data_IF_817830379756
#
_entry.id   IF_817830379756
#
_cell.length_a   1.000
_cell.length_b   1.000
_cell.length_c   1.000
_cell.angle_alpha   90.00
_cell.angle_beta   90.00
_cell.angle_gamma   90.00
#
_symmetry.space_group_name_H-M   'P 1'
#
loop_
_entity.id
_entity.type
_entity.pdbx_description
1 polymer ?
#
# COMPACT_ATOMS: atom_id res chain seq x y z
N UNK A 1 -8.79 3.49 38.39
CA UNK A 1 -8.78 4.15 37.37
C UNK A 1 -7.51 5.42 37.16
N UNK A 2 -6.54 5.25 36.50
CA UNK A 2 -5.78 5.81 36.81
C UNK A 2 -5.67 7.04 35.51
N UNK A 3 -6.18 8.22 35.88
CA UNK A 3 -6.14 9.45 34.96
C UNK A 3 -4.93 9.27 33.62
N UNK A 4 -6.12 8.88 32.14
CA UNK A 4 -5.08 9.11 31.34
C UNK A 4 -4.62 10.78 31.02
N UNK A 5 -3.10 11.13 31.30
CA UNK A 5 -2.78 11.96 31.40
C UNK A 5 -2.60 12.05 29.64
N UNK A 6 -3.02 13.28 29.28
CA UNK A 6 -3.11 13.59 27.74
C UNK A 6 -1.91 13.09 27.00
N UNK A 7 -1.29 12.50 26.58
CA UNK A 7 0.18 11.62 25.84
C UNK A 7 0.17 12.15 24.49
N UNK A 8 -0.37 13.66 24.59
CA UNK A 8 -0.32 13.65 22.63
C UNK A 8 0.95 14.32 22.56
N UNK A 9 1.60 13.60 21.44
CA UNK A 9 2.68 13.67 20.79
C UNK A 9 3.98 13.17 21.18
N UNK A 10 3.66 12.02 21.72
CA UNK A 10 4.75 11.39 22.45
C UNK A 10 5.33 9.91 21.52
N UNK A 11 6.04 9.41 20.99
CA UNK A 11 6.75 8.54 20.09
C UNK A 11 7.48 7.40 20.53
N UNK A 12 6.96 6.15 21.17
CA UNK A 12 7.98 5.31 21.91
C UNK A 12 8.35 4.27 21.14
N UNK A 13 9.60 3.76 21.12
CA UNK A 13 9.95 2.68 20.08
C UNK A 13 10.20 1.24 21.67
N UNK A 14 9.02 0.49 21.46
CA UNK A 14 9.69 -0.55 22.59
C UNK A 14 11.00 -1.81 21.93
N UNK A 15 11.72 -2.50 22.23
CA UNK A 15 13.08 -2.76 21.79
C UNK A 15 13.00 -3.94 23.19
N UNK A 16 13.36 -5.05 22.84
CA UNK A 16 13.71 -6.23 24.00
C UNK A 16 13.22 -5.99 25.55
N UNK A 17 11.83 -5.21 25.81
CA UNK A 17 11.19 -4.72 27.06
C UNK A 17 11.77 -3.59 27.82
N UNK A 18 12.14 -2.81 26.48
CA UNK A 18 12.52 -1.53 26.69
C UNK A 18 11.91 -0.53 25.88
N UNK A 19 11.52 0.80 26.37
CA UNK A 19 10.92 1.79 26.06
C UNK A 19 12.35 3.28 25.47
N UNK A 20 12.19 2.89 24.65
CA UNK A 20 12.82 4.42 23.59
C UNK A 20 11.84 5.58 23.50
N UNK A 21 12.26 6.74 23.77
CA UNK A 21 11.76 7.91 23.43
C UNK A 21 12.69 8.65 23.24
N UNK A 22 11.94 10.10 23.33
CA UNK A 22 12.66 11.90 22.76
C UNK A 22 13.17 11.99 21.52
N UNK A 23 12.47 11.04 20.72
CA UNK A 23 13.02 11.28 19.36
C UNK A 23 13.02 12.64 19.01
N UNK A 24 13.78 12.93 17.58
CA UNK A 24 14.15 14.37 17.13
C UNK A 24 13.33 14.38 16.17
N UNK A 25 13.29 13.27 15.37
CA UNK A 25 12.71 13.17 14.27
C UNK A 25 11.71 11.83 14.36
N UNK A 26 10.85 11.85 13.33
CA UNK A 26 10.07 10.64 13.25
C UNK A 26 9.50 10.36 11.37
N UNK A 27 9.33 9.42 11.03
CA UNK A 27 8.63 8.92 10.00
C UNK A 27 8.08 7.77 9.62
N UNK A 28 6.51 7.23 10.13
CA UNK A 28 5.76 6.01 10.34
C UNK A 28 5.11 6.11 8.76
N UNK A 29 5.48 5.31 8.03
CA UNK A 29 4.54 4.92 6.51
C UNK A 29 3.70 3.89 6.68
N UNK A 30 2.29 3.88 6.45
CA UNK A 30 1.85 3.05 6.34
C UNK A 30 0.46 3.01 5.18
N UNK A 31 0.20 1.91 4.04
CA UNK A 31 -0.54 2.20 3.02
C UNK A 31 -1.10 0.86 2.36
N UNK A 32 -2.09 0.94 1.80
CA UNK A 32 -3.02 -0.28 1.04
C UNK A 32 -2.31 -0.49 -0.32
N UNK A 33 -1.12 0.00 -0.64
CA UNK A 33 -0.07 0.23 -1.83
C UNK A 33 1.42 -0.85 -1.30
N UNK A 34 1.44 -0.96 -0.02
CA UNK A 34 2.78 -1.50 0.20
C UNK A 34 2.22 -2.39 1.58
N UNK A 35 2.57 -3.76 1.52
CA UNK A 35 2.47 -4.46 2.37
C UNK A 35 3.07 -4.60 3.86
N UNK A 36 4.37 -3.77 3.50
CA UNK A 36 5.03 -3.71 5.03
C UNK A 36 4.90 -2.28 5.05
N UNK A 37 4.65 -1.77 6.50
CA UNK A 37 4.89 -0.49 6.60
C UNK A 37 5.92 -0.18 7.13
N UNK A 38 6.58 1.20 6.99
CA UNK A 38 8.31 1.20 7.51
C UNK A 38 7.79 2.35 8.75
N UNK A 39 8.95 2.33 9.47
CA UNK A 39 9.19 3.50 10.47
C UNK A 39 10.85 3.90 10.26
N UNK A 40 11.42 5.27 10.51
CA UNK A 40 12.71 6.41 10.81
C UNK A 40 12.38 6.78 11.95
N UNK A 41 13.34 6.53 12.81
CA UNK A 41 13.33 7.55 14.11
C UNK A 41 14.65 8.05 14.18
N UNK A 42 14.63 9.02 14.58
CA UNK A 42 16.32 9.80 14.34
C UNK A 42 16.41 10.79 15.79
N UNK A 43 17.45 10.75 17.01
CA UNK A 43 17.95 11.39 18.03
C UNK A 43 18.67 11.66 18.03
N UNK A 44 19.33 13.27 18.34
CA UNK A 44 20.43 13.37 18.45
C UNK A 44 21.08 13.28 20.03
N UNK A 45 22.07 12.23 19.98
CA UNK A 45 22.48 12.26 21.29
C UNK A 45 23.13 13.44 21.86
N UNK A 46 22.83 14.19 23.12
CA UNK A 46 23.27 14.95 24.02
C UNK A 46 23.72 14.41 25.08
N UNK A 47 24.05 13.42 25.63
CA UNK A 47 24.63 13.22 27.07
C UNK A 47 26.03 12.50 27.40
N UNK A 48 27.06 13.50 27.64
CA UNK A 48 28.24 12.87 28.55
C UNK A 48 27.69 12.24 29.94
N UNK A 49 27.39 11.16 29.85
CA UNK A 49 26.96 10.50 31.46
C UNK A 49 25.68 10.14 31.66
N UNK A 50 24.41 9.72 30.49
CA UNK A 50 23.62 8.84 30.74
C UNK A 50 23.85 7.42 30.30
N UNK A 51 24.27 6.52 30.90
CA UNK A 51 24.09 4.97 30.72
C UNK A 51 23.06 4.63 29.91
N UNK A 52 22.99 4.52 28.47
CA UNK A 52 22.27 3.91 27.81
C UNK A 52 22.87 2.44 28.11
N UNK A 53 21.74 1.58 28.80
CA UNK A 53 21.98 0.24 29.91
C UNK A 53 21.16 -1.45 28.63
N UNK A 54 21.22 -0.51 27.67
CA UNK A 54 20.79 -1.53 26.06
C UNK A 54 21.28 -1.04 24.55
N UNK A 55 22.04 -1.06 23.80
CA UNK A 55 22.17 -0.97 22.72
C UNK A 55 20.99 -1.29 21.44
N UNK A 56 20.01 -0.54 20.95
CA UNK A 56 19.00 -1.25 19.78
C UNK A 56 19.90 -1.77 18.93
N UNK A 57 19.50 -3.09 18.33
CA UNK A 57 20.48 -3.59 17.18
C UNK A 57 19.41 -4.12 16.27
N UNK A 58 19.75 -4.12 14.81
CA UNK A 58 19.15 -4.79 14.24
C UNK A 58 19.03 -6.33 14.23
N UNK A 59 17.87 -6.60 13.16
CA UNK A 59 17.08 -7.94 13.69
C UNK A 59 16.13 -7.95 15.53
N UNK A 60 16.37 -7.26 15.85
CA UNK A 60 15.44 -6.95 17.34
C UNK A 60 14.30 -6.90 16.77
N UNK A 61 13.23 -7.95 17.64
CA UNK A 61 11.85 -7.02 17.56
C UNK A 61 11.22 -5.67 18.34
N UNK A 62 10.37 -5.13 17.55
CA UNK A 62 9.92 -3.99 18.23
C UNK A 62 8.68 -3.36 17.80
N UNK A 63 7.64 -2.65 18.72
CA UNK A 63 6.66 -2.31 18.77
C UNK A 63 6.87 -0.90 18.54
N UNK A 64 6.41 -0.25 17.36
CA UNK A 64 6.33 1.69 17.77
C UNK A 64 5.02 1.92 18.16
N UNK A 65 4.60 2.87 19.02
CA UNK A 65 3.51 3.59 19.73
C UNK A 65 3.83 5.15 19.34
N UNK A 66 2.54 5.58 18.88
CA UNK A 66 2.39 7.17 18.90
C UNK A 66 1.26 6.93 19.92
N UNK A 67 1.11 7.95 20.40
CA UNK A 67 0.25 8.53 21.78
C UNK A 67 0.03 7.17 22.21
N UNK A 68 0.50 6.42 23.03
CA UNK A 68 0.32 4.94 23.47
C UNK A 68 -0.52 4.14 22.18
N UNK A 69 -0.56 4.28 21.22
CA UNK A 69 -1.35 3.29 20.43
C UNK A 69 -0.26 3.13 19.71
N UNK A 70 -0.30 1.56 19.52
CA UNK A 70 0.59 0.43 18.44
C UNK A 70 0.63 0.89 16.89
N UNK A 71 1.77 1.41 16.44
CA UNK A 71 1.05 1.64 14.85
C UNK A 71 1.59 0.66 13.83
N UNK A 72 3.02 0.60 14.41
CA UNK A 72 3.77 -1.01 14.12
C UNK A 72 4.41 -1.72 14.69
N UNK A 73 3.98 -2.87 14.48
CA UNK A 73 4.84 -4.37 14.98
C UNK A 73 5.85 -5.34 14.20
N UNK A 74 7.15 -5.01 14.44
CA UNK A 74 7.85 -5.42 13.35
C UNK A 74 9.38 -5.80 14.20
N UNK A 75 10.58 -5.60 13.38
CA UNK A 75 12.01 -5.94 13.18
C UNK A 75 12.36 -4.34 12.94
N UNK A 76 13.67 -4.07 13.62
CA UNK A 76 14.17 -3.23 13.40
C UNK A 76 15.47 -3.47 12.47
N UNK A 77 15.55 -3.14 11.14
CA UNK A 77 16.21 -3.20 10.02
C UNK A 77 17.69 -3.08 10.16
N UNK A 78 17.60 -1.51 10.21
CA UNK A 78 18.67 -0.86 10.48
C UNK A 78 19.68 0.22 11.74
N UNK A 79 20.70 0.33 12.35
CA UNK A 79 20.93 1.26 12.99
C UNK A 79 22.17 1.73 12.57
N UNK A 80 21.94 3.18 12.11
CA UNK A 80 23.01 4.34 11.73
C UNK A 80 23.57 5.01 12.98
N UNK A 81 24.71 5.00 13.64
CA UNK A 81 25.20 5.72 14.31
C UNK A 81 26.53 6.42 13.55
N UNK A 82 26.09 7.98 13.45
CA UNK A 82 26.81 8.88 13.09
C UNK A 82 27.44 9.97 14.30
N UNK A 83 28.64 10.06 14.54
CA UNK A 83 29.46 10.58 15.50
C UNK A 83 30.71 11.83 14.95
N UNK A 84 30.53 12.92 15.34
CA UNK A 84 32.16 13.99 15.07
C UNK A 84 32.42 14.66 16.65
N UNK A 85 33.19 15.49 16.87
CA UNK A 85 33.86 16.37 17.61
C UNK A 85 32.17 16.56 18.65
N UNK A 86 31.20 16.96 18.07
CA UNK A 86 30.46 17.90 18.50
C UNK A 86 28.67 17.41 18.24
N UNK A 87 28.70 16.25 17.52
CA UNK A 87 27.36 15.93 17.03
C UNK A 87 27.45 14.18 17.34
N UNK A 88 26.44 13.98 17.62
CA UNK A 88 26.63 12.27 17.74
C UNK A 88 24.35 12.28 17.61
N UNK A 89 24.61 11.26 16.40
CA UNK A 89 23.26 11.15 15.71
C UNK A 89 23.05 9.36 15.56
N UNK A 90 21.98 9.01 16.58
CA UNK A 90 21.40 7.59 16.29
C UNK A 90 20.25 7.25 15.21
N UNK A 91 20.14 6.92 14.40
CA UNK A 91 18.97 6.70 13.44
C UNK A 91 18.42 5.33 13.51
N UNK A 92 16.96 4.68 13.68
CA UNK A 92 16.96 3.66 13.64
C UNK A 92 15.85 3.35 12.81
N UNK A 93 15.75 2.47 12.10
CA UNK A 93 14.29 2.28 11.20
C UNK A 93 14.37 0.96 10.81
N UNK A 94 13.33 0.30 10.39
CA UNK A 94 12.93 -0.86 10.34
C UNK A 94 10.89 -0.92 9.96
N UNK A 95 10.84 -2.10 9.31
CA UNK A 95 9.23 -2.45 8.67
C UNK A 95 8.49 -3.43 9.76
N UNK A 96 7.36 -3.50 9.09
CA UNK A 96 6.22 -4.72 9.66
C UNK A 96 6.78 -5.91 9.58
N UNK A 97 6.27 -6.78 10.88
CA UNK A 97 6.51 -8.24 10.57
C UNK A 97 5.94 -8.96 9.37
N UNK A 98 5.48 -8.20 8.47
CA UNK A 98 5.50 -8.72 6.63
C UNK A 98 6.75 -8.21 5.67
N UNK A 99 7.30 -7.65 6.20
CA UNK A 99 8.77 -7.30 5.55
C UNK A 99 9.23 -8.98 4.94
N UNK A 100 9.51 -9.66 5.95
CA UNK A 100 9.83 -10.91 5.77
C UNK A 100 9.14 -11.48 4.70
N UNK A 101 7.97 -11.35 4.13
CA UNK A 101 7.26 -11.99 3.83
C UNK A 101 7.54 -11.37 1.85
N UNK A 102 7.71 -9.94 2.17
CA UNK A 102 8.15 -9.78 1.16
C UNK A 102 9.97 -9.59 0.81
N UNK A 103 10.57 -9.81 1.36
CA UNK A 103 11.76 -10.28 1.43
C UNK A 103 12.34 -11.48 0.84
N UNK A 104 11.51 -12.57 1.54
CA UNK A 104 12.02 -14.36 1.74
C UNK A 104 11.30 -14.94 0.38
N UNK A 105 11.71 -16.38 -0.06
CA UNK A 105 10.98 -16.80 -0.85
C UNK A 105 10.32 -17.86 -0.62
N UNK A 106 9.00 -17.85 -1.23
CA UNK A 106 7.96 -18.75 -0.98
C UNK A 106 8.15 -19.82 -0.69
N UNK A 107 7.91 -21.00 0.03
CA UNK A 107 8.65 -22.45 0.62
C UNK A 107 7.18 -23.51 1.10
N UNK A 108 6.80 -24.55 0.47
CA UNK A 108 6.01 -25.01 0.65
C UNK A 108 6.38 -26.62 0.19
N UNK A 109 6.15 -27.21 1.14
CA UNK A 109 6.46 -29.14 0.75
C UNK A 109 6.24 -29.09 -0.62
N UNK A 110 5.12 -29.04 -0.72
CA UNK A 110 4.27 -29.36 -2.35
C UNK A 110 4.60 -28.88 -3.50
N UNK A 111 5.33 -27.58 -2.82
CA UNK A 111 5.48 -26.40 -3.98
C UNK A 111 4.35 -25.96 -5.00
N UNK A 112 2.67 -26.79 -5.09
CA UNK A 112 1.69 -26.45 -5.21
C UNK A 112 0.73 -27.15 -4.69
N UNK A 113 -0.65 -26.20 -4.46
CA UNK A 113 -2.25 -26.91 -3.46
C UNK A 113 -3.16 -26.88 -5.13
N UNK A 114 -3.94 -27.87 -4.62
CA UNK A 114 -5.34 -27.92 -5.35
C UNK A 114 -6.69 -27.99 -4.73
N UNK A 115 -7.20 -26.96 -5.19
CA UNK A 115 -8.79 -26.58 -4.42
C UNK A 115 -8.46 -26.00 -2.94
N UNK A 116 -7.98 -25.10 -3.36
CA UNK A 116 -7.66 -24.47 -2.31
C UNK A 116 -8.11 -22.54 -2.14
N UNK A 117 -8.09 -22.19 -0.64
CA UNK A 117 -8.44 -20.70 -0.69
C UNK A 117 -7.58 -20.57 -0.07
N UNK A 118 -7.73 -18.85 -1.03
CA UNK A 118 -6.50 -18.14 -0.84
C UNK A 118 -6.01 -17.80 0.85
N UNK A 119 -7.09 -18.23 1.95
CA UNK A 119 -6.92 -17.42 3.32
C UNK A 119 -5.69 -18.71 4.14
N UNK A 120 -6.77 -19.98 3.39
CA UNK A 120 -5.59 -21.22 3.75
C UNK A 120 -4.27 -21.04 3.43
N UNK A 121 -4.07 -20.98 2.09
CA UNK A 121 -2.97 -20.92 1.08
C UNK A 121 -1.86 -19.92 2.00
N UNK A 122 -2.52 -18.52 1.94
CA UNK A 122 -1.65 -17.82 3.12
C UNK A 122 -1.45 -18.40 4.40
N UNK A 123 -2.25 -18.91 5.28
CA UNK A 123 -1.80 -19.71 5.84
C UNK A 123 -1.05 -20.93 6.35
N UNK A 124 -0.89 -21.50 5.39
CA UNK A 124 0.58 -22.58 4.72
C UNK A 124 1.40 -21.73 4.79
N UNK A 125 1.98 -20.64 4.02
CA UNK A 125 3.01 -19.84 3.54
C UNK A 125 3.48 -18.97 4.66
N UNK A 126 3.04 -18.47 5.99
CA UNK A 126 3.16 -17.76 7.22
C UNK A 126 3.09 -18.37 8.14
N UNK A 127 3.05 -19.48 8.15
CA UNK A 127 3.41 -20.86 8.99
C UNK A 127 4.57 -20.75 9.87
N UNK A 128 5.65 -20.51 9.39
CA UNK A 128 7.40 -20.04 9.45
C UNK A 128 7.48 -19.07 10.35
N UNK A 129 6.63 -18.30 10.25
CA UNK A 129 7.02 -16.17 10.10
C UNK A 129 5.78 -15.89 11.72
N UNK A 130 5.16 -16.57 11.80
CA UNK A 130 4.32 -16.61 13.15
C UNK A 130 3.01 -15.08 12.76
N UNK A 131 3.09 -15.08 11.09
CA UNK A 131 1.99 -14.28 10.69
C UNK A 131 0.79 -14.85 11.10
N UNK A 132 -0.20 -13.66 11.75
CA UNK A 132 -1.87 -14.54 11.32
C UNK A 132 -2.29 -13.82 10.11
N UNK A 133 -3.79 -14.86 9.07
CA UNK A 133 -3.85 -13.98 8.42
C UNK A 133 -5.38 -13.47 8.85
N UNK A 134 -6.02 -12.25 8.78
CA UNK A 134 -6.92 -11.45 8.76
C UNK A 134 -7.56 -11.24 7.50
N UNK A 135 -8.59 -11.35 7.92
CA UNK A 135 -9.94 -11.08 6.96
C UNK A 135 -10.65 -9.88 6.74
N UNK A 136 -10.56 -8.96 6.62
CA UNK A 136 -11.04 -7.90 6.49
C UNK A 136 -12.93 -7.95 6.76
N UNK A 137 -13.60 -7.07 7.56
CA UNK A 137 -14.86 -7.35 7.00
C UNK A 137 -15.88 -7.46 6.11
N UNK A 138 -16.65 -8.09 6.08
CA UNK A 138 -17.73 -8.22 4.77
C UNK A 138 -16.39 -7.96 3.06
N UNK A 139 -15.59 -8.83 3.23
CA UNK A 139 -14.79 -9.21 2.29
C UNK A 139 -14.98 -10.57 1.63
N UNK A 140 -15.58 -11.10 0.64
CA UNK A 140 -15.33 -11.89 0.42
C UNK A 140 -13.95 -12.73 -0.71
N UNK A 141 -13.65 -13.04 -0.30
CA UNK A 141 -12.50 -14.28 -0.77
C UNK A 141 -12.69 -15.12 -1.94
N UNK A 142 -13.76 -14.95 -2.37
CA UNK A 142 -13.63 -15.77 -3.09
C UNK A 142 -13.99 -17.06 -3.42
N UNK A 143 -14.47 -17.88 -4.53
CA UNK A 143 -13.94 -19.41 -4.64
C UNK A 143 -12.90 -20.00 -5.02
N UNK A 144 -12.47 -21.19 -4.46
CA UNK A 144 -11.17 -21.73 -4.32
C UNK A 144 -10.83 -21.38 -5.74
N UNK A 145 -9.12 -21.68 -5.48
CA UNK A 145 -8.16 -21.82 -6.78
C UNK A 145 -8.38 -23.48 -7.12
N UNK A 146 -8.50 -23.65 -8.10
CA UNK A 146 -8.05 -24.88 -8.53
C UNK A 146 -7.23 -25.57 -8.64
N UNK A 147 -6.25 -25.00 -9.24
CA UNK A 147 -4.74 -25.35 -8.88
C UNK A 147 -3.98 -23.91 -8.93
N UNK A 148 -2.83 -24.12 -7.93
CA UNK A 148 -1.97 -22.95 -7.70
C UNK A 148 -0.67 -23.75 -7.38
N UNK A 149 0.82 -23.00 -8.13
CA UNK A 149 1.86 -23.72 -7.64
C UNK A 149 2.71 -22.21 -7.37
N UNK A 150 3.70 -22.50 -6.47
CA UNK A 150 4.64 -21.31 -6.57
C UNK A 150 5.21 -21.70 -7.92
N UNK A 151 6.14 -20.21 -8.27
CA UNK A 151 6.86 -20.10 -9.49
C UNK A 151 8.47 -19.86 -8.62
N UNK A 152 9.19 -20.78 -9.43
CA UNK A 152 10.23 -20.77 -8.78
C UNK A 152 11.17 -19.32 -8.82
N UNK A 153 12.09 -18.66 -7.18
CA UNK A 153 12.48 -17.77 -6.82
C UNK A 153 11.12 -16.73 -6.61
N UNK A 154 9.99 -16.28 -6.61
CA UNK A 154 9.27 -15.69 -6.05
C UNK A 154 9.19 -15.68 -4.66
N UNK A 155 8.92 -14.09 -4.29
CA UNK A 155 8.67 -14.17 -2.99
C UNK A 155 7.19 -14.72 -2.36
N UNK A 156 7.51 -14.79 -0.71
CA UNK A 156 5.96 -15.39 -0.48
C UNK A 156 5.10 -14.07 -0.64
N UNK A 157 4.99 -12.96 -1.14
CA UNK A 157 4.40 -11.36 -0.91
C UNK A 157 4.23 -11.70 -2.79
N UNK A 158 4.74 -12.09 -3.64
CA UNK A 158 4.67 -12.16 -5.41
C UNK A 158 4.06 -13.48 -5.29
N UNK A 159 3.84 -14.08 -4.91
CA UNK A 159 3.46 -15.76 -4.87
C UNK A 159 1.84 -15.42 -4.03
N UNK A 160 1.64 -14.22 -3.34
CA UNK A 160 0.27 -14.26 -2.18
C UNK A 160 -0.79 -12.70 -3.56
N UNK A 161 0.47 -12.48 -3.85
CA UNK A 161 -0.25 -10.97 -4.62
C UNK A 161 -1.02 -11.44 -6.18
N UNK A 162 -0.38 -12.43 -6.39
CA UNK A 162 -1.22 -13.32 -7.80
C UNK A 162 -2.24 -14.27 -7.74
N UNK A 163 -1.85 -14.40 -6.33
CA UNK A 163 -3.45 -15.32 -5.54
C UNK A 163 -4.32 -14.15 -5.66
N UNK A 164 -4.21 -13.17 -4.78
CA UNK A 164 -5.19 -11.75 -4.37
C UNK A 164 -5.49 -11.32 -6.06
N UNK A 165 -5.06 -11.06 -6.61
CA UNK A 165 -4.68 -10.77 -8.19
C UNK A 165 -6.25 -11.34 -9.01
N UNK A 166 -6.24 -12.67 -8.69
CA UNK A 166 -6.93 -13.82 -9.35
C UNK A 166 -8.33 -13.49 -8.94
N UNK A 167 -8.34 -13.33 -7.67
CA UNK A 167 -9.70 -13.16 -6.47
C UNK A 167 -10.12 -11.43 -6.31
N UNK A 168 -9.27 -10.82 -7.02
CA UNK A 168 -10.04 -9.01 -6.61
C UNK A 168 -9.47 -8.91 -5.62
N UNK A 169 -8.40 -8.96 -4.93
CA UNK A 169 -8.39 -8.68 -3.25
C UNK A 169 -6.87 -7.87 -3.45
N UNK A 170 -6.80 -7.22 -2.27
CA UNK A 170 -5.86 -7.07 -1.78
C UNK A 170 -5.13 -7.02 -0.38
N UNK A 171 -3.41 -7.15 -0.25
CA UNK A 171 -2.97 -7.58 0.27
C UNK A 171 -2.38 -6.27 1.36
N UNK A 172 -2.28 -6.31 2.36
CA UNK A 172 -1.84 -5.61 3.61
C UNK A 172 -1.89 -5.62 4.42
N UNK A 173 -0.91 -4.92 5.42
CA UNK A 173 -0.90 -4.98 7.21
C UNK A 173 -1.31 -4.66 8.05
N UNK A 174 -1.83 -4.97 9.13
CA UNK A 174 -2.25 -4.01 11.27
C UNK A 174 -1.01 -3.62 11.31
N UNK A 175 -1.21 -2.95 12.32
CA UNK A 175 -0.63 -2.61 13.40
C UNK A 175 0.26 -3.18 13.93
N UNK A 176 -0.46 -4.71 13.95
CA UNK A 176 0.26 -5.84 14.67
C UNK A 176 1.08 -6.93 14.11
N UNK A 177 1.22 -6.17 12.67
CA UNK A 177 2.53 -6.65 11.67
C UNK A 177 1.62 -8.21 11.60
N UNK A 178 0.34 -8.31 11.15
CA UNK A 178 -0.58 -9.34 10.46
C UNK A 178 -0.86 -9.21 9.17
N UNK A 179 -1.30 -10.21 8.25
CA UNK A 179 -1.36 -10.30 7.02
C UNK A 179 -2.98 -9.85 6.86
N UNK A 180 -3.09 -8.52 6.33
CA UNK A 180 -4.83 -8.30 5.90
C UNK A 180 -5.14 -8.61 4.69
N UNK A 181 -6.09 -9.29 4.19
CA UNK A 181 -6.48 -9.68 2.78
C UNK A 181 -8.17 -8.93 3.01
N UNK A 182 -7.87 -7.69 2.24
CA UNK A 182 -9.23 -6.76 1.92
C UNK A 182 -9.33 -6.58 0.72
N UNK A 183 -10.43 -5.43 0.59
CA UNK A 183 -10.51 -4.54 -0.46
C UNK A 183 -10.51 -2.85 -0.55
N UNK A 184 -10.62 -1.87 -1.68
CA UNK A 184 -10.92 -0.78 -1.04
C UNK A 184 -12.14 -0.72 0.07
N UNK A 185 -11.77 -0.36 1.32
CA UNK A 185 -12.60 0.22 2.02
C UNK A 185 -13.63 0.84 1.77
N UNK A 186 -14.85 0.69 2.52
CA UNK A 186 -16.09 1.56 2.60
C UNK A 186 -16.43 2.03 3.46
N UNK A 187 -15.50 1.86 4.60
CA UNK A 187 -15.98 2.92 5.77
C UNK A 187 -15.67 4.20 5.68
N UNK A 188 -16.83 4.55 6.05
CA UNK A 188 -16.52 6.37 5.93
C UNK A 188 -16.17 6.91 7.08
N UNK A 189 -15.51 8.00 7.39
CA UNK A 189 -15.06 9.01 8.75
C UNK A 189 -16.54 9.69 8.35
N UNK A 190 -17.02 10.34 9.39
CA UNK A 190 -18.06 11.26 10.22
C UNK A 190 -17.19 12.29 9.96
N UNK A 191 -16.16 13.11 9.90
CA UNK A 191 -15.85 14.19 9.67
C UNK A 191 -14.78 14.62 8.28
N UNK A 192 -15.06 15.48 7.78
CA UNK A 192 -14.26 15.46 6.60
C UNK A 192 -12.79 16.41 6.70
N UNK A 193 -11.79 16.79 5.62
CA UNK A 193 -10.99 17.41 5.50
C UNK A 193 -11.51 18.96 4.84
N UNK A 194 -10.93 19.66 4.87
CA UNK A 194 -11.37 21.26 4.63
C UNK A 194 -10.07 22.45 4.43
N UNK A 195 -9.88 22.53 3.36
CA UNK A 195 -9.49 23.79 3.12
C UNK A 195 -9.57 24.79 3.78
N UNK A 196 -8.76 25.59 4.53
CA UNK A 196 -8.82 26.97 5.63
C UNK A 196 -9.18 26.46 6.82
N UNK A 197 -9.19 25.42 7.26
CA UNK A 197 -10.01 24.92 8.47
C UNK A 197 -8.76 23.75 8.87
N UNK A 198 -8.91 22.44 8.97
CA UNK A 198 -7.82 21.35 9.30
C UNK A 198 -7.09 20.61 8.43
N UNK A 199 -7.33 21.60 7.25
CA UNK A 199 -5.86 21.25 6.03
C UNK A 199 -4.46 22.71 6.09
N UNK A 200 -3.71 21.75 6.97
CA UNK A 200 -2.37 22.38 6.84
C UNK A 200 -1.51 22.63 5.96
N UNK A 201 -1.53 21.83 5.06
CA UNK A 201 -0.93 22.03 3.14
C UNK A 201 -1.50 20.67 2.53
N UNK A 202 -1.62 20.84 1.34
CA UNK A 202 -1.97 19.93 0.76
C UNK A 202 -1.36 19.49 -0.99
N UNK A 203 -1.44 18.87 -1.78
CA UNK A 203 -0.49 18.76 -3.27
C UNK A 203 -1.46 18.09 -3.68
N UNK A 204 -2.21 18.46 -5.05
CA UNK A 204 -2.48 17.27 -6.32
C UNK A 204 -1.29 16.91 -6.96
N UNK A 205 -1.53 15.77 -8.04
CA UNK A 205 -1.21 15.69 -9.43
C UNK A 205 -2.55 15.51 -10.31
N UNK A 206 -2.75 16.09 -11.21
CA UNK A 206 -3.61 15.72 -12.15
C UNK A 206 -3.48 15.52 -13.66
N UNK A 207 -3.48 13.85 -14.11
CA UNK A 207 -2.50 13.78 -15.12
C UNK A 207 -3.46 12.95 -16.29
N UNK A 208 -3.73 13.37 -17.54
CA UNK A 208 -4.38 12.97 -18.13
C UNK A 208 -3.48 12.05 -19.29
N UNK A 209 -2.08 12.11 -19.06
CA UNK A 209 -1.38 10.92 -19.98
C UNK A 209 -1.92 9.36 -19.71
N UNK A 210 -2.34 9.14 -19.05
CA UNK A 210 -2.81 7.31 -19.30
C UNK A 210 -4.36 6.94 -19.09
N UNK A 211 -4.45 8.61 -19.50
CA UNK A 211 -6.49 8.65 -19.99
C UNK A 211 -6.49 8.81 -21.42
N UNK A 212 -7.78 7.86 -21.72
CA UNK A 212 -8.31 7.52 -23.24
C UNK A 212 -9.76 8.23 -23.03
N UNK A 213 -10.17 8.73 -24.03
CA UNK A 213 -11.49 8.81 -24.90
C UNK A 213 -12.37 7.64 -25.17
N UNK A 214 -11.42 6.76 -25.39
CA UNK A 214 -12.35 5.53 -25.39
C UNK A 214 -11.24 3.99 -24.89
N UNK A 215 -12.15 3.18 -24.31
CA UNK A 215 -11.55 1.70 -23.74
C UNK A 215 -12.09 0.47 -24.70
N UNK A 216 -11.27 0.28 -25.56
CA UNK A 216 -11.94 -0.95 -26.32
C UNK A 216 -10.92 -2.37 -25.99
N UNK A 217 -11.85 -3.12 -25.20
CA UNK A 217 -11.48 -4.80 -25.12
C UNK A 217 -11.61 -5.78 -25.74
N UNK A 218 -11.06 -6.52 -26.10
CA UNK A 218 -11.32 -7.86 -27.77
C UNK A 218 -10.82 -8.61 -26.84
N UNK A 219 -11.45 -9.84 -27.15
CA UNK A 219 -11.14 -11.47 -26.80
C UNK A 219 -10.40 -11.72 -27.75
N UNK A 220 -9.98 -12.58 -27.23
CA UNK A 220 -9.31 -13.76 -28.29
C UNK A 220 -10.10 -14.27 -28.90
N UNK A 221 -10.47 -14.16 -30.15
CA UNK A 221 -11.08 -15.19 -30.95
C UNK A 221 -10.53 -16.63 -31.20
N UNK A 222 -11.38 -17.94 -31.09
CA UNK A 222 -10.77 -19.29 -31.43
C UNK A 222 -10.17 -18.89 -33.29
N UNK A 223 -9.10 -19.14 -32.78
CA UNK A 223 -8.72 -19.50 -34.82
C UNK A 223 -8.96 -21.02 -35.33
N UNK A 224 -10.41 -20.99 -35.76
CA UNK A 224 -10.70 -21.86 -36.30
C UNK A 224 -9.93 -22.39 -37.47
N UNK A 225 -10.04 -23.48 -37.69
CA UNK A 225 -9.16 -24.29 -39.15
C UNK A 225 -9.98 -23.62 -40.21
N UNK A 226 -8.23 -23.34 -40.92
CA UNK A 226 -8.64 -22.94 -42.17
C UNK A 226 -10.19 -22.75 -43.01
N UNK A 227 -9.90 -21.32 -43.38
CA UNK A 227 -11.21 -21.55 -44.63
C UNK A 227 -12.28 -20.40 -44.02
N UNK A 228 -11.91 -19.00 -44.62
CA UNK A 228 -13.04 -18.41 -44.94
C UNK A 228 -14.31 -17.62 -44.14
N UNK A 229 -14.06 -16.59 -43.11
CA UNK A 229 -15.39 -15.59 -43.20
C UNK A 229 -14.71 -14.96 -41.62
N UNK A 230 -14.59 -13.39 -42.03
CA UNK A 230 -14.33 -12.16 -41.15
C UNK A 230 -14.04 -12.66 -39.59
N UNK A 231 -13.28 -12.86 -38.87
CA UNK A 231 -13.98 -12.89 -37.34
C UNK A 231 -13.79 -11.83 -36.83
N UNK A 232 -15.17 -11.29 -36.50
CA UNK A 232 -15.10 -10.56 -35.61
C UNK A 232 -14.58 -11.19 -34.18
N UNK A 233 -13.89 -10.70 -33.43
CA UNK A 233 -13.43 -10.96 -32.64
C UNK A 233 -14.05 -10.42 -31.34
N UNK A 234 -14.65 -10.83 -30.22
CA UNK A 234 -15.63 -10.47 -29.04
C UNK A 234 -14.93 -9.55 -28.95
N UNK A 235 -15.74 -7.48 -28.39
CA UNK A 235 -14.87 -6.66 -28.54
C UNK A 235 -16.33 -6.31 -27.17
N UNK A 236 -16.02 -5.23 -26.78
CA UNK A 236 -16.73 -4.00 -25.74
C UNK A 236 -16.31 -2.83 -25.76
N UNK A 237 -16.63 -1.60 -25.90
CA UNK A 237 -16.08 -0.33 -25.87
C UNK A 237 -16.83 0.68 -24.66
N UNK A 238 -16.20 1.66 -24.17
CA UNK A 238 -16.64 2.27 -23.30
C UNK A 238 -15.89 3.31 -23.10
N UNK A 239 -16.69 4.66 -23.06
CA UNK A 239 -16.43 5.68 -23.27
C UNK A 239 -15.72 6.53 -22.38
N UNK A 240 -15.16 7.50 -21.85
CA UNK A 240 -14.86 8.65 -20.99
C UNK A 240 -15.75 9.93 -21.34
N UNK A 241 -16.14 10.51 -20.90
CA UNK A 241 -17.19 11.67 -21.17
C UNK A 241 -16.22 12.78 -20.67
N UNK A 242 -14.93 12.70 -20.22
CA UNK A 242 -14.67 13.89 -19.58
C UNK A 242 -13.59 13.97 -20.50
N UNK A 243 -12.70 13.05 -21.84
CA UNK A 243 -11.96 13.30 -22.59
C UNK A 243 -12.24 13.55 -23.60
N UNK A 244 -12.32 14.79 -23.84
CA UNK A 244 -12.76 15.50 -25.36
C UNK A 244 -11.93 14.93 -26.29
N UNK A 245 -10.55 15.12 -26.07
CA UNK A 245 -9.50 14.84 -27.28
C UNK A 245 -9.78 13.14 -27.89
N UNK A 246 -9.53 12.83 -28.78
CA UNK A 246 -9.39 11.57 -29.27
C UNK A 246 -8.26 10.65 -29.21
N UNK A 247 -8.40 10.05 -28.22
CA UNK A 247 -7.15 9.27 -27.59
C UNK A 247 -8.28 7.56 -27.30
N UNK A 248 -8.11 7.04 -28.17
CA UNK A 248 -8.65 5.10 -28.08
C UNK A 248 -7.59 4.03 -27.34
N UNK A 249 -7.68 3.92 -26.46
CA UNK A 249 -7.35 2.43 -25.97
C UNK A 249 -7.62 1.32 -26.34
N UNK A 250 -6.95 0.55 -26.96
CA UNK A 250 -7.51 -0.86 -27.32
C UNK A 250 -6.49 -1.75 -26.11
N UNK A 251 -7.18 -2.80 -25.65
CA UNK A 251 -6.55 -3.65 -24.47
C UNK A 251 -7.38 -5.60 -25.26
N UNK A 252 -6.27 -6.31 -25.01
CA UNK A 252 -6.22 -7.52 -25.29
C UNK A 252 -6.97 -7.88 -23.56
N UNK A 253 -7.90 -8.76 -23.60
CA UNK A 253 -8.86 -9.65 -23.02
C UNK A 253 -7.91 -10.90 -22.64
N UNK A 254 -7.09 -11.11 -21.29
CA UNK A 254 -6.62 -12.58 -21.65
C UNK A 254 -8.25 -13.31 -21.27
N UNK A 255 -7.53 -14.75 -21.00
CA UNK A 255 -8.48 -15.89 -21.58
C UNK A 255 -9.52 -15.60 -20.18
N UNK A 256 -10.77 -15.48 -21.24
CA UNK A 256 -11.90 -15.49 -20.19
C UNK A 256 -12.43 -16.19 -19.01
N UNK A 257 -12.46 -15.37 -17.70
CA UNK A 257 -12.48 -16.06 -16.74
C UNK A 257 -14.35 -15.56 -16.80
N UNK A 258 -15.09 -16.69 -15.98
CA UNK A 258 -16.04 -17.25 -15.82
C UNK A 258 -17.39 -16.18 -15.84
N UNK A 259 -16.52 -15.22 -14.96
CA UNK A 259 -17.34 -14.27 -14.00
C UNK A 259 -17.53 -12.83 -14.89
N UNK A 260 -16.54 -12.33 -14.95
CA UNK A 260 -16.60 -10.96 -15.61
C UNK A 260 -16.84 -10.76 -17.25
N UNK A 261 -17.62 -9.96 -17.76
CA UNK A 261 -17.51 -9.40 -19.06
C UNK A 261 -16.85 -9.14 -19.44
N UNK A 262 -16.34 -9.11 -21.08
CA UNK A 262 -15.52 -7.96 -21.71
C UNK A 262 -15.80 -6.78 -21.25
N UNK A 263 -17.22 -6.29 -21.18
CA UNK A 263 -17.63 -4.79 -20.92
C UNK A 263 -17.28 -4.27 -19.69
N UNK A 264 -17.42 -5.30 -18.53
CA UNK A 264 -16.84 -5.36 -17.30
C UNK A 264 -15.15 -5.00 -16.84
N UNK A 265 -15.23 -5.66 -17.60
CA UNK A 265 -13.40 -5.45 -17.82
C UNK A 265 -13.11 -4.06 -18.61
N UNK A 266 -13.63 -3.22 -19.58
CA UNK A 266 -13.62 -1.84 -20.41
C UNK A 266 -13.72 -1.07 -19.01
N UNK A 267 -14.76 -0.92 -17.84
CA UNK A 267 -15.76 -0.05 -17.39
C UNK A 267 -14.27 -0.19 -16.81
N UNK A 268 -13.97 -1.56 -16.01
CA UNK A 268 -13.03 -1.15 -14.81
C UNK A 268 -11.89 -0.85 -15.26
N UNK A 269 -11.15 -0.76 -16.54
CA UNK A 269 -9.89 -0.04 -17.41
C UNK A 269 -10.30 1.40 -17.05
N UNK A 270 -11.30 1.84 -17.74
CA UNK A 270 -11.88 3.43 -17.52
C UNK A 270 -11.41 3.58 -15.89
N UNK A 271 -12.09 3.19 -14.86
CA UNK A 271 -12.49 3.75 -13.74
C UNK A 271 -10.73 3.46 -13.17
N UNK A 272 -10.43 2.43 -12.86
CA UNK A 272 -8.76 2.70 -12.10
C UNK A 272 -7.89 3.24 -12.82
N UNK A 273 -8.24 3.35 -14.43
CA UNK A 273 -7.20 5.12 -14.96
C UNK A 273 -7.53 5.88 -14.73
N UNK A 274 -8.76 6.53 -14.11
CA UNK A 274 -9.63 7.76 -13.94
C UNK A 274 -9.18 8.03 -12.40
N UNK A 275 -9.15 7.09 -11.79
CA UNK A 275 -8.52 7.15 -10.51
C UNK A 275 -7.53 7.14 -10.12
N UNK A 276 -6.30 6.61 -10.46
CA UNK A 276 -5.38 7.23 -10.46
C UNK A 276 -4.62 8.02 -11.43
N UNK A 277 -5.31 8.88 -12.20
CA UNK A 277 -5.11 10.19 -12.80
C UNK A 277 -5.03 11.48 -12.23
N UNK A 278 -5.85 10.77 -10.91
CA UNK A 278 -5.78 12.20 -9.86
C UNK A 278 -5.61 11.52 -8.60
N UNK A 279 -4.29 11.79 -7.82
CA UNK A 279 -3.88 11.81 -6.69
C UNK A 279 -3.47 13.12 -5.87
N UNK A 280 -3.49 13.10 -5.01
CA UNK A 280 -2.96 14.03 -3.84
C UNK A 280 -2.18 13.50 -2.67
N UNK A 281 -1.92 14.49 -1.56
CA UNK A 281 -1.71 14.53 -0.47
C UNK A 281 -2.22 15.72 0.15
N UNK A 282 -2.66 15.24 1.35
CA UNK A 282 -3.68 16.05 2.52
C UNK A 282 -2.34 16.18 3.82
N UNK A 283 -2.08 17.02 4.27
CA UNK A 283 -1.49 17.28 5.69
C UNK A 283 -2.30 18.16 6.93
N UNK A 284 -2.51 17.01 7.54
CA UNK A 284 -3.41 17.46 8.88
C UNK A 284 -2.46 17.54 9.68
N UNK A 285 -2.99 18.08 11.60
CA UNK A 285 -2.25 18.53 12.78
C UNK A 285 -2.50 17.09 13.74
N UNK A 286 -1.14 16.21 13.97
CA UNK A 286 -1.56 15.24 14.79
C UNK A 286 -1.14 14.04 14.15
N UNK A 287 -1.31 12.65 15.19
CA UNK A 287 -1.53 11.69 14.16
C UNK A 287 -3.04 11.01 14.47
N UNK A 288 -3.66 12.17 15.54
CA UNK A 288 -5.04 11.66 15.55
C UNK A 288 -6.03 12.00 15.17
N UNK A 289 -7.47 11.06 14.60
CA UNK A 289 -8.01 11.85 13.78
C UNK A 289 -9.19 12.81 14.79
N UNK A 290 -10.07 13.60 14.36
CA UNK A 290 -10.71 14.37 15.19
C UNK A 290 -11.91 13.16 16.24
N UNK A 291 -11.95 11.92 16.09
CA UNK A 291 -12.47 11.08 16.97
C UNK A 291 -12.11 10.37 18.13
N UNK A 292 -10.77 11.08 18.13
CA UNK A 292 -9.44 10.20 18.38
C UNK A 292 -8.99 8.78 18.70
N UNK A 293 -8.85 8.66 17.35
CA UNK A 293 -8.34 7.69 16.80
C UNK A 293 -6.92 7.79 15.84
N UNK A 294 -5.83 6.85 15.80
CA UNK A 294 -5.19 7.38 14.82
C UNK A 294 -5.15 7.26 13.36
N UNK A 295 -5.02 8.06 12.58
CA UNK A 295 -5.31 8.03 11.08
C UNK A 295 -5.33 6.73 10.84
N UNK A 296 -6.19 5.51 9.98
CA UNK A 296 -5.41 4.78 9.26
C UNK A 296 -5.86 4.53 7.98
N UNK A 297 -4.92 3.91 7.15
CA UNK A 297 -5.21 3.80 5.81
C UNK A 297 -6.78 2.64 5.63
N UNK A 298 -6.94 2.73 4.29
CA UNK A 298 -7.94 2.20 4.20
C UNK A 298 -9.56 2.84 4.18
N UNK A 299 -9.27 4.40 4.80
CA UNK A 299 -11.14 4.89 4.67
C UNK A 299 -11.28 5.81 4.02
N UNK A 300 -12.71 6.21 3.89
CA UNK A 300 -13.20 7.13 3.24
C UNK A 300 -12.98 8.27 3.70
N UNK A 301 -12.99 9.08 3.23
CA UNK A 301 -12.63 11.02 4.03
C UNK A 301 -13.54 11.86 2.98
N UNK A 302 -14.60 12.94 3.20
CA UNK A 302 -14.66 14.05 2.27
C UNK A 302 -14.07 14.71 2.50
N UNK A 303 -13.40 15.59 1.30
CA UNK A 303 -12.41 16.36 1.20
C UNK A 303 -12.92 17.27 0.47
N UNK A 304 -13.34 18.65 0.70
CA UNK A 304 -13.56 20.29 0.30
C UNK A 304 -11.99 20.65 0.16
N UNK A 305 -11.67 21.07 -1.22
CA UNK A 305 -10.55 22.13 -1.01
C UNK A 305 -11.05 22.38 -2.91
N UNK A 306 -10.77 23.82 -2.31
CA UNK A 306 -10.39 24.73 -4.54
C UNK A 306 -9.12 24.51 -5.09
N UNK A 307 -8.42 24.64 -4.33
CA UNK A 307 -7.08 24.40 -4.75
C UNK A 307 -6.79 23.26 -5.15
N UNK A 308 -7.57 22.19 -4.51
CA UNK A 308 -7.69 20.55 -5.46
C UNK A 308 -8.51 20.24 -6.15
N UNK A 309 -9.50 21.12 -6.46
CA UNK A 309 -10.69 21.06 -7.36
C UNK A 309 -11.42 20.04 -7.04
N UNK A 310 -11.95 19.56 -4.96
CA UNK A 310 -12.34 18.78 -4.78
C UNK A 310 -13.70 19.50 -3.98
N UNK A 311 -14.88 19.29 -4.06
CA UNK A 311 -15.78 19.86 -3.51
C UNK A 311 -16.47 18.78 -2.82
N UNK A 312 -16.64 18.38 -1.28
CA UNK A 312 -16.70 17.38 -0.96
C UNK A 312 -16.62 16.22 -1.45
N UNK A 313 -15.58 15.87 -2.09
CA UNK A 313 -15.92 14.62 -2.90
C UNK A 313 -15.15 13.70 -1.91
N UNK A 314 -15.99 12.15 -2.09
CA UNK A 314 -15.31 11.14 -1.42
C UNK A 314 -13.98 10.91 -1.43
N UNK A 315 -12.97 10.45 -0.60
CA UNK A 315 -11.76 10.41 -1.44
C UNK A 315 -11.72 8.65 -0.36
N UNK A 316 -10.41 8.24 -0.59
CA UNK A 316 -9.98 6.97 -0.30
C UNK A 316 -8.81 7.71 -0.03
N UNK A 317 -8.07 7.45 1.62
CA UNK A 317 -7.16 7.53 2.54
C UNK A 317 -6.19 6.16 2.28
N UNK A 318 -5.17 6.02 1.09
CA UNK A 318 -4.38 5.08 0.02
C UNK A 318 -3.49 5.01 1.48
N UNK A 319 -2.73 5.99 2.36
CA UNK A 319 -1.99 6.21 2.84
C UNK A 319 -1.50 6.77 4.25
N UNK A 320 -0.83 6.70 5.34
CA UNK A 320 -0.73 7.73 6.16
C UNK A 320 0.57 7.95 6.85
N UNK A 321 1.12 8.77 6.75
CA UNK A 321 2.27 8.86 6.92
C UNK A 321 2.44 10.02 8.11
N UNK A 322 2.85 9.36 8.99
CA UNK A 322 2.88 10.03 10.62
C UNK A 322 4.49 10.28 10.71
N UNK A 323 4.61 12.22 10.98
CA UNK A 323 5.37 12.59 11.12
C UNK A 323 5.95 13.22 12.60
N UNK A 324 6.95 13.43 13.29
CA UNK A 324 7.56 14.44 14.15
C UNK A 324 9.04 15.18 13.75
N UNK A 325 8.98 16.00 13.66
CA UNK A 325 10.30 17.32 13.84
C UNK A 325 10.33 18.22 14.80
N UNK A 326 11.21 18.99 14.92
CA UNK A 326 11.36 20.14 15.68
C UNK A 326 10.40 21.70 14.95
N UNK A 327 10.42 21.18 13.58
CA UNK A 327 9.84 22.72 13.16
C UNK A 327 8.39 22.60 12.62
N UNK A 328 8.01 21.58 12.29
CA UNK A 328 6.49 21.29 12.09
C UNK A 328 5.59 20.34 13.49
N UNK A 329 6.34 19.37 14.49
CA UNK A 329 5.73 19.03 15.49
C UNK A 329 5.27 17.87 14.72
N UNK A 330 4.37 17.59 15.38
CA UNK A 330 3.83 16.19 15.04
C UNK A 330 2.54 16.54 13.65
N UNK A 331 2.54 15.87 12.83
CA UNK A 331 1.61 15.97 11.67
C UNK A 331 1.28 14.90 10.96
N UNK A 332 0.26 14.51 10.19
CA UNK A 332 0.06 12.93 9.49
C UNK A 332 -0.05 13.93 7.59
N UNK A 333 0.76 13.31 6.98
CA UNK A 333 0.13 13.48 5.47
C UNK A 333 -0.34 12.23 5.46
N UNK A 334 -1.85 12.52 5.23
CA UNK A 334 -2.71 11.71 3.97
C UNK A 334 -2.17 11.87 2.56
N UNK A 335 -2.26 10.85 1.51
CA UNK A 335 -1.78 10.12 0.94
C UNK A 335 -3.50 9.82 -0.05
N UNK A 336 -4.09 10.50 -0.76
CA UNK A 336 -6.06 10.23 -0.58
C UNK A 336 -6.31 9.81 -2.23
N UNK A 337 -6.66 8.96 -2.88
CA UNK A 337 -7.11 8.72 -4.64
C UNK A 337 -8.59 8.74 -4.12
N UNK A 338 -8.80 8.62 -5.70
CA UNK A 338 -10.29 8.70 -5.82
C UNK A 338 -10.65 6.63 -5.60
N UNK A 339 -11.84 5.87 -4.57
CA UNK A 339 -11.83 5.15 -4.65
C UNK A 339 -12.06 3.82 -5.84
N UNK A 340 -12.66 4.34 -6.86
CA UNK A 340 -12.19 3.60 -8.09
C UNK A 340 -10.81 3.33 -8.70
N UNK A 341 -9.76 3.71 -7.75
CA UNK A 341 -8.17 3.98 -8.56
C UNK A 341 -8.49 2.50 -7.94
N UNK A 342 -8.64 1.61 -6.94
CA UNK A 342 -8.81 0.87 -6.04
C UNK A 342 -9.72 -0.63 -6.45
N UNK A 343 -10.67 -0.08 -7.20
CA UNK A 343 -11.71 -1.19 -7.50
C UNK A 343 -10.19 -2.21 -8.34
N UNK A 344 -10.76 -3.82 -7.89
CA UNK A 344 -10.22 -4.53 -8.78
C UNK A 344 -11.74 -5.42 -9.32
N UNK A 345 -11.05 -6.40 -10.62
CA UNK A 345 -12.02 -7.11 -11.03
C UNK A 345 -11.49 -8.58 -11.19
N UNK A 346 -12.32 -9.89 -11.12
CA UNK A 346 -12.14 -11.40 -10.77
C UNK A 346 -11.33 -11.75 -12.34
N UNK A 347 -10.31 -12.05 -12.06
CA UNK A 347 -9.66 -13.17 -13.84
C UNK A 347 -8.74 -12.03 -14.42
N UNK A 348 -8.62 -10.65 -13.94
CA UNK A 348 -7.55 -9.69 -14.57
C UNK A 348 -6.60 -9.95 -13.99
N UNK A 349 -5.57 -10.96 -15.27
CA UNK A 349 -4.05 -11.35 -14.37
C UNK A 349 -2.65 -10.49 -14.83
N UNK A 350 -3.25 -9.77 -15.88
CA UNK A 350 -2.12 -8.27 -16.49
C UNK A 350 -3.01 -7.20 -17.35
N UNK A 351 -3.02 -6.43 -17.21
CA UNK A 351 -3.06 -5.35 -17.49
C UNK A 351 -1.83 -4.27 -17.75
N UNK A 352 -1.92 -3.79 -19.19
CA UNK A 352 -0.74 -3.21 -19.77
C UNK A 352 0.11 -1.81 -18.60
N UNK A 353 -0.93 -1.48 -17.79
CA UNK A 353 -1.08 -0.51 -16.89
C UNK A 353 0.30 -0.97 -15.99
N UNK A 354 0.27 -2.60 -15.21
CA UNK A 354 1.11 -3.44 -14.03
C UNK A 354 2.66 -3.51 -14.74
N UNK A 355 2.43 -4.24 -16.30
CA UNK A 355 3.68 -4.35 -16.57
C UNK A 355 4.85 -3.01 -16.71
N UNK A 356 3.89 -2.06 -16.96
CA UNK A 356 5.16 -0.91 -17.33
C UNK A 356 5.38 -0.02 -15.88
N UNK A 357 4.86 -0.39 -14.34
CA UNK A 357 5.22 -0.27 -13.12
C UNK A 357 6.58 -1.09 -13.08
N UNK A 358 6.33 -2.01 -13.39
CA UNK A 358 7.93 -3.31 -12.97
C UNK A 358 8.49 -2.87 -13.72
N UNK A 359 8.75 -2.29 -15.05
CA UNK A 359 9.42 -1.91 -16.11
C UNK A 359 10.41 -0.52 -15.59
N UNK A 360 9.36 0.35 -14.72
CA UNK A 360 10.18 1.74 -14.29
C UNK A 360 10.57 2.03 -13.37
N UNK A 361 10.38 0.65 -12.43
CA UNK A 361 11.25 0.51 -11.11
C UNK A 361 12.41 -0.20 -11.17
N UNK A 362 12.48 -1.55 -12.30
CA UNK A 362 13.38 -1.90 -12.51
C UNK A 362 14.95 -1.20 -13.36
N UNK A 363 13.77 -0.22 -14.20
CA UNK A 363 15.08 0.46 -14.83
C UNK A 363 15.78 1.87 -13.89
N UNK A 364 14.53 1.75 -12.90
CA UNK A 364 15.78 3.54 -12.10
C UNK A 364 16.51 2.68 -11.02
N UNK A 365 16.18 1.31 -10.81
CA UNK A 365 17.44 -0.02 -9.93
C UNK A 365 18.49 -0.19 -11.06
N UNK A 366 18.44 -0.25 -12.37
CA UNK A 366 19.67 -0.47 -13.65
C UNK A 366 20.26 0.77 -13.44
N UNK A 367 19.31 2.09 -13.56
CA UNK A 367 20.37 3.10 -13.70
C UNK A 367 20.98 4.32 -12.81
N UNK A 368 20.59 2.96 -11.53
CA UNK A 368 21.30 3.47 -10.18
C UNK A 368 22.65 2.65 -9.73
N UNK A 369 22.42 1.34 -10.23
CA UNK A 369 23.71 0.32 -10.91
C UNK A 369 24.60 0.69 -11.14
N UNK A 370 24.68 1.07 -12.35
CA UNK A 370 25.29 1.49 -13.36
C UNK A 370 26.42 3.26 -13.49
N UNK A 371 25.97 3.45 -12.54
CA UNK A 371 26.92 4.71 -11.93
C UNK A 371 27.91 4.45 -10.90
N UNK A 372 28.06 3.05 -10.51
CA UNK A 372 29.63 3.18 -9.33
C UNK A 372 30.36 1.88 -9.75
N UNK A 373 30.51 1.86 -11.34
CA UNK A 373 31.36 1.35 -11.50
C UNK A 373 32.63 2.12 -12.44
N UNK A 374 32.34 3.33 -11.88
CA UNK A 374 33.59 4.42 -12.50
C UNK A 374 33.87 5.41 -11.75
N UNK A 375 34.23 5.05 -10.21
CA UNK A 375 35.13 5.98 -9.63
C UNK A 375 35.98 4.42 -8.64
#
# INVERSE_FOLDING_TARGET
MATQENLSGIAELRVAGAYYGGWKSLRVTRSIEQLAGTFELEIAECWPGSLQRRPIRPGQPCQLLLDGDVVITGYVDTVMVDFDATRHTLRVSGRDKTADLVDCSAVYKSGQWHKVKIDQLARDLLKPYDIAVIIDDGVDIGSALDSFSIQEGESVFECLERAARLKALLLTSNPEGDLVITRAGTRRLDFGLVEGDNIKAARGEFSWKERFSSYTVKGQGRLGAEGDQAHSSPSAKVADDIITRPRPLIVLAEAHSKNATLKDRAEWERNVRRGRSARGSVTVQGWVDPAGNIWQPNTIVPVTSSMLLLDAAEMLIVGCTYTLDDQGGTLTELAISQPEAFQLLEGVTQSRLFGKLKTKEQRDRKEKVEDWSDQ
#
